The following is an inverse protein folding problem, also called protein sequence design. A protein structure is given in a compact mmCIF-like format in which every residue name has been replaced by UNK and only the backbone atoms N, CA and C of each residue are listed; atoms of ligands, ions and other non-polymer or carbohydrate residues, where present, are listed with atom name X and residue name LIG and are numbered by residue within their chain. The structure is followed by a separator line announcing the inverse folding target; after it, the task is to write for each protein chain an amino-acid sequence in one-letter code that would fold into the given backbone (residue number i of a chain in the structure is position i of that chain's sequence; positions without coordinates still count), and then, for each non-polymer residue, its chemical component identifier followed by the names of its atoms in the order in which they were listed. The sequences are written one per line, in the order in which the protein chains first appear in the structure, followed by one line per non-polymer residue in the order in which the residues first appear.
data_IF_718690785796
#
_entry.id   IF_718690785796
#
_cell.length_a   1.000
_cell.length_b   1.000
_cell.length_c   1.000
_cell.angle_alpha   90.00
_cell.angle_beta   90.00
_cell.angle_gamma   90.00
#
_symmetry.space_group_name_H-M   'P 1'
#
loop_
_entity.id
_entity.type
_entity.pdbx_description
1 polymer ?
#
# COMPACT_ATOMS: atom_id res chain seq x y z
N UNK A 1 -3.50 -6.70 14.79
CA UNK A 1 -4.57 -6.70 13.54
C UNK A 1 -4.08 -6.39 12.48
N UNK A 2 -4.72 -7.73 11.86
CA UNK A 2 -4.63 -8.31 10.15
C UNK A 2 -5.14 -7.05 9.42
N UNK A 3 -4.46 -6.48 9.01
CA UNK A 3 -5.08 -4.92 7.59
C UNK A 3 -5.45 -5.94 6.49
N UNK A 4 -6.43 -6.33 6.50
CA UNK A 4 -7.08 -6.81 5.58
C UNK A 4 -7.35 -5.15 4.44
N UNK A 5 -6.18 -5.67 3.44
CA UNK A 5 -6.58 -4.52 2.24
C UNK A 5 -7.40 -4.94 1.19
N UNK A 6 -7.85 -3.91 0.36
CA UNK A 6 -8.76 -4.12 -0.95
C UNK A 6 -10.35 -4.61 -0.25
N UNK A 7 -10.58 -3.70 0.76
CA UNK A 7 -12.12 -3.71 1.00
C UNK A 7 -12.37 -2.26 1.30
N UNK A 8 -12.62 -1.35 0.04
CA UNK A 8 -12.90 0.28 -0.45
C UNK A 8 -14.72 0.16 -0.41
N UNK A 9 -15.53 1.21 -0.19
CA UNK A 9 -16.71 0.82 -0.13
C UNK A 9 -17.58 1.31 -1.48
N UNK A 10 -18.13 -0.12 -2.56
CA UNK A 10 -18.57 -0.10 -3.51
C UNK A 10 -20.32 1.32 -4.00
N UNK A 11 -20.87 1.36 -2.19
CA UNK A 11 -21.75 1.86 -2.24
C UNK A 11 -23.21 1.97 -2.74
N UNK A 12 -24.02 2.59 -3.28
CA UNK A 12 -24.90 3.27 -4.32
C UNK A 12 -24.15 3.10 -5.66
N UNK A 13 -24.69 2.10 -6.62
CA UNK A 13 -24.30 3.15 -8.22
C UNK A 13 -24.58 4.35 -8.24
N UNK A 14 -23.62 5.30 -8.62
CA UNK A 14 -23.54 6.53 -9.21
C UNK A 14 -25.31 6.93 -9.86
N UNK A 15 -25.80 7.48 -10.06
CA UNK A 15 -26.95 7.75 -10.50
C UNK A 15 -26.12 8.51 -12.06
N UNK A 16 -26.44 7.59 -13.03
CA UNK A 16 -26.25 7.82 -14.56
C UNK A 16 -26.52 9.38 -14.32
N UNK A 17 -25.85 10.62 -15.18
CA UNK A 17 -26.29 11.81 -16.13
C UNK A 17 -26.78 11.83 -16.58
N UNK A 18 -28.46 12.15 -16.71
CA UNK A 18 -29.91 11.91 -17.49
C UNK A 18 -29.46 11.58 -19.04
N UNK A 19 -29.79 10.60 -18.96
CA UNK A 19 -29.88 10.45 -20.64
C UNK A 19 -31.32 10.51 -20.76
N UNK A 20 -31.69 11.07 -21.87
CA UNK A 20 -33.43 11.54 -22.28
C UNK A 20 -34.12 9.87 -22.60
N UNK A 21 -34.97 9.68 -22.69
CA UNK A 21 -36.05 7.99 -22.46
C UNK A 21 -35.94 8.16 -24.42
N UNK A 22 -35.73 7.39 -24.81
CA UNK A 22 -35.90 6.81 -26.37
C UNK A 22 -36.21 5.42 -26.23
N UNK A 23 -36.91 4.71 -26.51
CA UNK A 23 -37.58 3.43 -27.11
C UNK A 23 -37.44 2.70 -28.81
N UNK A 24 -37.26 1.71 -29.00
CA UNK A 24 -37.66 0.91 -29.98
C UNK A 24 -36.75 0.08 -30.20
N UNK A 25 -37.58 -1.13 -30.41
CA UNK A 25 -36.89 -2.74 -30.45
C UNK A 25 -35.93 -3.22 -31.80
N UNK A 26 -35.74 -4.20 -31.26
CA UNK A 26 -35.18 -5.84 -31.61
C UNK A 26 -34.98 -5.41 -33.61
N UNK A 27 -34.12 -6.96 -33.84
CA UNK A 27 -33.40 -8.01 -32.85
C UNK A 27 -32.27 -8.58 -33.69
N UNK A 28 -31.17 -9.20 -33.51
CA UNK A 28 -30.65 -10.41 -34.14
C UNK A 28 -29.46 -10.49 -35.07
N UNK A 29 -28.25 -10.96 -34.37
CA UNK A 29 -27.03 -10.91 -35.28
C UNK A 29 -25.95 -12.20 -35.02
N UNK A 30 -26.08 -13.23 -35.55
CA UNK A 30 -25.70 -14.44 -35.46
C UNK A 30 -24.37 -14.51 -35.30
N UNK A 31 -23.48 -15.10 -34.40
CA UNK A 31 -21.98 -15.43 -35.18
C UNK A 31 -21.84 -16.75 -35.74
N UNK A 32 -20.58 -16.69 -36.40
CA UNK A 32 -20.11 -17.78 -37.54
C UNK A 32 -18.79 -18.23 -36.66
N UNK A 33 -18.52 -19.79 -36.43
CA UNK A 33 -17.30 -19.75 -35.84
C UNK A 33 -17.12 -20.88 -36.42
N UNK A 34 -15.79 -20.74 -37.15
CA UNK A 34 -14.68 -21.96 -37.82
C UNK A 34 -13.27 -21.96 -37.64
N UNK A 35 -12.82 -23.26 -37.54
CA UNK A 35 -11.24 -23.60 -36.97
C UNK A 35 -10.08 -23.78 -38.12
N UNK A 36 -8.71 -23.76 -37.62
CA UNK A 36 -7.63 -24.45 -38.06
C UNK A 36 -6.50 -24.46 -36.93
N UNK A 37 -5.77 -25.26 -36.77
CA UNK A 37 -5.94 -26.90 -37.28
C UNK A 37 -3.97 -27.26 -37.58
N UNK A 38 -3.79 -28.06 -36.22
CA UNK A 38 -2.44 -28.80 -36.62
C UNK A 38 -1.18 -27.78 -36.75
N UNK A 39 -0.41 -29.01 -36.19
CA UNK A 39 0.25 -30.08 -35.47
C UNK A 39 1.60 -29.95 -35.36
N UNK A 40 2.85 -31.54 -34.91
CA UNK A 40 3.55 -32.19 -34.90
C UNK A 40 5.06 -31.52 -34.69
N UNK A 41 5.61 -32.65 -33.96
CA UNK A 41 7.05 -32.43 -33.55
C UNK A 41 7.75 -33.85 -34.00
N UNK A 42 8.89 -34.63 -33.84
CA UNK A 42 10.04 -34.26 -33.60
C UNK A 42 11.10 -34.11 -34.20
N UNK A 43 12.26 -34.90 -34.32
CA UNK A 43 13.25 -35.58 -33.35
C UNK A 43 14.60 -35.90 -34.10
N UNK A 44 15.59 -35.23 -33.11
CA UNK A 44 17.13 -35.94 -33.02
C UNK A 44 18.39 -35.09 -33.06
N UNK A 45 19.54 -35.20 -32.64
CA UNK A 45 19.68 -36.11 -31.46
C UNK A 45 21.14 -35.98 -31.52
N UNK A 46 21.75 -36.66 -30.32
CA UNK A 46 23.27 -36.73 -30.21
C UNK A 46 24.78 -36.06 -30.13
N UNK A 47 25.20 -36.16 -29.50
CA UNK A 47 26.69 -36.47 -29.16
C UNK A 47 27.35 -36.61 -27.37
N UNK A 48 28.24 -37.54 -27.16
CA UNK A 48 29.11 -37.70 -25.64
C UNK A 48 29.98 -37.21 -25.21
N UNK A 49 30.90 -38.01 -24.59
CA UNK A 49 31.39 -37.67 -23.31
C UNK A 49 33.16 -37.60 -23.12
N UNK A 50 33.93 -37.19 -22.08
CA UNK A 50 34.92 -37.31 -21.52
C UNK A 50 35.15 -36.55 -19.98
N UNK A 51 36.12 -38.17 -19.34
CA UNK A 51 36.59 -37.45 -18.33
C UNK A 51 37.83 -36.12 -18.00
N UNK A 52 36.95 -36.13 -16.24
CA UNK A 52 38.59 -36.46 -15.45
C UNK A 52 39.86 -34.84 -15.14
N UNK A 53 39.93 -34.74 -13.99
CA UNK A 53 41.67 -34.69 -13.59
C UNK A 53 41.34 -33.37 -12.25
N UNK A 54 42.12 -34.38 -10.75
CA UNK A 54 42.64 -33.14 -10.16
C UNK A 54 42.79 -31.58 -9.60
N UNK A 55 42.57 -31.44 -8.65
CA UNK A 55 43.58 -30.85 -7.85
C UNK A 55 43.60 -28.95 -7.37
N UNK A 56 43.15 -28.24 -7.03
CA UNK A 56 44.11 -26.97 -6.84
C UNK A 56 43.25 -26.25 -6.16
N UNK A 57 44.16 -25.68 -5.09
CA UNK A 57 43.68 -24.07 -3.94
C UNK A 57 43.81 -23.39 -4.91
N UNK A 58 43.38 -22.23 -4.88
CA UNK A 58 44.00 -20.67 -4.67
C UNK A 58 43.99 -20.45 -3.35
N UNK A 59 44.48 -19.11 -3.02
CA UNK A 59 44.97 -18.17 -1.71
C UNK A 59 43.76 -17.45 -2.16
N UNK A 60 42.73 -17.09 -0.84
CA UNK A 60 43.03 -15.79 -1.05
C UNK A 60 42.06 -14.22 -0.79
N UNK A 61 41.00 -14.50 -1.33
CA UNK A 61 40.54 -13.42 -1.37
C UNK A 61 39.84 -12.93 -0.57
N UNK A 62 39.61 -11.66 0.29
CA UNK A 62 38.83 -10.77 1.05
C UNK A 62 37.40 -11.57 1.41
N UNK A 63 36.94 -12.85 1.74
CA UNK A 63 35.67 -12.81 1.77
C UNK A 63 34.78 -11.44 2.59
N UNK A 64 34.18 -11.22 1.68
CA UNK A 64 32.87 -10.32 2.19
C UNK A 64 31.77 -10.60 2.85
N UNK A 65 32.10 -11.57 4.32
CA UNK A 65 31.82 -11.74 4.97
C UNK A 65 30.91 -10.70 4.85
N UNK A 66 29.11 -11.01 5.40
CA UNK A 66 28.17 -10.28 5.59
C UNK A 66 28.12 -10.17 7.27
N UNK A 67 28.06 -8.94 7.72
CA UNK A 67 28.14 -8.93 9.31
C UNK A 67 27.21 -9.79 10.08
N UNK A 68 27.86 -10.46 10.82
CA UNK A 68 27.13 -11.86 11.41
C UNK A 68 25.83 -11.45 11.92
N UNK A 69 24.94 -12.22 11.35
CA UNK A 69 23.58 -11.94 11.77
C UNK A 69 23.17 -12.32 12.67
N UNK A 70 23.62 -10.92 14.30
CA UNK A 70 22.88 -11.39 15.51
C UNK A 70 21.89 -11.98 15.86
N UNK A 71 21.49 -12.67 16.62
CA UNK A 71 20.30 -13.37 16.64
C UNK A 71 19.59 -13.12 16.84
N UNK A 72 18.90 -12.72 15.14
CA UNK A 72 17.38 -11.90 14.95
C UNK A 72 16.29 -12.66 15.27
N UNK A 73 15.36 -11.74 16.05
CA UNK A 73 14.41 -12.54 17.34
C UNK A 73 12.90 -13.78 16.22
N UNK A 74 13.16 -14.74 16.87
CA UNK A 74 12.25 -14.99 15.94
C UNK A 74 10.80 -14.58 15.52
N UNK A 75 10.39 -14.22 14.40
CA UNK A 75 9.36 -13.43 13.88
C UNK A 75 9.34 -11.70 13.55
N UNK A 76 10.97 -11.80 13.66
CA UNK A 76 11.30 -10.19 13.06
C UNK A 76 11.73 -10.32 12.16
N UNK A 77 11.41 -9.59 11.09
CA UNK A 77 12.03 -9.20 9.61
C UNK A 77 13.55 -9.11 9.97
N UNK A 78 14.32 -9.66 8.93
CA UNK A 78 15.45 -9.64 8.81
C UNK A 78 16.19 -7.78 8.61
N UNK A 79 15.30 -7.65 7.94
CA UNK A 79 15.95 -5.76 7.09
C UNK A 79 15.41 -5.22 8.07
N UNK A 80 14.14 -5.42 9.01
CA UNK A 80 13.54 -4.48 9.37
C UNK A 80 14.61 -4.56 11.32
N UNK A 81 15.36 -5.66 11.65
CA UNK A 81 16.14 -5.73 12.30
C UNK A 81 17.69 -4.95 12.06
N UNK A 82 18.28 -4.66 11.03
CA UNK A 82 19.02 -3.82 10.21
C UNK A 82 18.48 -2.74 10.67
N UNK A 83 17.46 -2.52 9.94
CA UNK A 83 17.18 -0.71 10.02
C UNK A 83 16.66 -0.43 11.58
N UNK A 84 16.31 -0.86 12.39
CA UNK A 84 15.95 -0.87 13.90
C UNK A 84 17.02 -0.11 14.41
N UNK A 85 18.34 -0.70 14.29
CA UNK A 85 19.88 -0.31 15.02
C UNK A 85 20.07 1.09 14.40
N UNK A 86 19.70 1.52 13.29
CA UNK A 86 20.23 2.79 12.63
C UNK A 86 18.85 3.86 13.18
N UNK A 87 17.79 3.46 13.28
CA UNK A 87 16.52 3.92 13.78
C UNK A 87 16.39 4.21 15.42
N UNK A 88 17.14 3.18 15.86
CA UNK A 88 17.10 3.53 17.64
C UNK A 88 18.19 3.91 18.07
N UNK A 89 18.33 5.62 17.89
CA UNK A 89 19.57 6.65 17.57
C UNK A 89 20.02 6.36 19.50
N UNK A 90 19.65 6.50 20.49
CA UNK A 90 19.77 6.40 21.75
C UNK A 90 19.80 5.07 22.28
N UNK A 91 20.15 4.00 21.30
CA UNK A 91 19.94 2.77 21.76
C UNK A 91 19.46 2.25 23.00
N UNK A 92 18.25 3.25 22.56
CA UNK A 92 17.03 2.31 24.03
C UNK A 92 16.33 1.37 24.16
N UNK A 93 16.18 0.75 22.54
CA UNK A 93 15.77 -0.52 22.63
C UNK A 93 14.19 -0.05 21.94
N UNK A 94 13.78 1.13 21.83
CA UNK A 94 12.47 1.55 21.51
C UNK A 94 12.52 2.97 20.46
N UNK A 95 12.00 2.69 19.13
CA UNK A 95 11.39 4.04 18.38
C UNK A 95 10.73 4.72 18.80
N UNK A 96 11.18 6.18 18.85
CA UNK A 96 10.18 7.37 19.49
C UNK A 96 9.90 7.97 17.70
N UNK A 97 9.37 8.72 18.46
CA UNK A 97 8.22 9.89 17.40
C UNK A 97 9.47 10.37 16.50
N UNK A 98 10.46 11.46 17.05
CA UNK A 98 11.31 12.18 16.41
C UNK A 98 12.66 11.23 15.90
N UNK A 99 13.20 10.02 16.22
CA UNK A 99 13.57 9.27 15.79
C UNK A 99 12.80 8.31 14.40
N UNK A 100 11.88 7.87 14.14
CA UNK A 100 11.21 7.42 13.27
C UNK A 100 10.83 8.34 12.11
N UNK A 101 10.82 10.00 12.43
CA UNK A 101 10.54 11.28 11.39
C UNK A 101 11.96 11.93 10.99
N UNK A 102 12.99 11.33 11.66
CA UNK A 102 14.45 11.45 11.44
C UNK A 102 14.95 9.97 10.68
N UNK A 103 14.59 8.53 10.51
CA UNK A 103 14.47 7.65 9.74
C UNK A 103 13.80 7.72 7.90
N UNK A 104 11.97 8.61 8.03
CA UNK A 104 11.66 8.65 6.73
C UNK A 104 11.78 9.91 6.09
N UNK A 105 11.53 9.67 4.62
CA UNK A 105 12.08 10.78 4.00
C UNK A 105 11.37 10.34 2.62
N UNK A 106 10.44 11.22 2.36
CA UNK A 106 9.67 10.98 0.79
C UNK A 106 10.29 10.99 -0.29
N UNK A 107 9.85 10.91 -1.58
CA UNK A 107 10.73 10.80 -2.57
C UNK A 107 11.21 12.00 -3.06
N UNK A 108 10.75 13.53 -3.30
CA UNK A 108 11.21 14.48 -3.28
C UNK A 108 12.66 14.87 -1.87
N UNK A 109 13.59 13.88 -1.35
CA UNK A 109 13.22 14.60 0.09
C UNK A 109 12.79 15.29 1.07
N UNK A 110 11.21 15.30 1.17
CA UNK A 110 11.15 16.35 2.42
C UNK A 110 10.74 15.30 3.32
N UNK A 111 11.30 15.46 4.68
CA UNK A 111 10.87 15.23 5.76
C UNK A 111 9.16 14.24 5.71
N UNK A 112 8.74 13.41 6.03
CA UNK A 112 8.14 12.46 6.36
C UNK A 112 7.16 13.28 7.14
N UNK A 113 5.73 13.03 7.15
CA UNK A 113 4.88 14.61 7.87
C UNK A 113 4.50 13.83 9.67
N UNK A 114 4.62 14.77 10.54
CA UNK A 114 4.37 14.41 11.79
C UNK A 114 3.03 13.45 12.31
N UNK A 115 1.55 14.10 11.69
CA UNK A 115 0.42 13.18 11.94
C UNK A 115 0.68 12.22 11.81
N UNK A 116 1.29 11.63 10.34
CA UNK A 116 1.46 10.22 9.46
C UNK A 116 2.42 9.49 10.18
N UNK A 117 3.66 9.75 10.59
CA UNK A 117 4.19 9.27 12.08
C UNK A 117 3.86 8.47 13.15
N UNK A 118 3.15 9.79 13.65
CA UNK A 118 2.42 9.53 14.56
C UNK A 118 1.54 8.69 14.57
N UNK A 119 0.51 8.99 13.68
CA UNK A 119 -0.07 7.58 13.06
C UNK A 119 0.35 6.19 13.20
N UNK A 120 1.41 6.10 12.69
CA UNK A 120 2.12 4.95 12.49
C UNK A 120 3.05 4.59 13.72
N UNK A 121 3.66 5.33 14.48
CA UNK A 121 3.60 4.53 16.18
C UNK A 121 2.37 4.07 16.91
N UNK A 122 1.08 5.19 16.60
CA UNK A 122 0.12 4.34 17.38
C UNK A 122 -0.48 3.27 16.74
N UNK A 123 -0.27 2.86 15.82
CA UNK A 123 -0.49 1.15 15.27
C UNK A 123 0.19 -0.10 15.58
N UNK A 124 1.42 0.62 16.12
CA UNK A 124 2.00 -0.59 15.98
C UNK A 124 2.30 -0.43 17.67
N UNK A 125 2.25 0.53 18.30
CA UNK A 125 3.04 0.25 19.69
C UNK A 125 2.07 -0.11 20.54
N UNK A 126 1.90 -1.59 21.00
CA UNK A 126 0.76 -2.37 21.79
C UNK A 126 1.16 -1.99 23.13
N UNK A 127 1.93 -1.39 23.76
CA UNK A 127 1.82 -0.67 25.24
C UNK A 127 1.09 0.76 25.31
N UNK A 128 0.61 1.25 24.69
CA UNK A 128 0.51 2.46 24.58
C UNK A 128 1.23 3.73 25.19
N UNK A 129 2.95 3.43 24.93
CA UNK A 129 3.69 3.85 25.74
C UNK A 129 4.18 4.75 24.65
N UNK A 130 3.68 5.87 23.91
CA UNK A 130 4.08 6.64 22.95
C UNK A 130 5.73 6.47 22.11
N UNK A 131 5.75 5.38 21.91
CA UNK A 131 7.52 4.16 21.33
C UNK A 131 7.09 2.72 21.21
N UNK A 132 7.62 2.44 20.26
CA UNK A 132 7.45 0.95 19.54
C UNK A 132 8.76 0.16 19.32
N UNK A 133 8.35 -1.23 20.01
CA UNK A 133 9.69 -2.41 20.03
C UNK A 133 9.68 -2.78 19.07
N UNK A 134 10.98 -3.46 18.53
CA UNK A 134 12.06 -4.14 17.53
C UNK A 134 10.75 -5.00 16.88
N UNK A 135 9.58 -5.74 17.31
CA UNK A 135 8.30 -6.10 17.06
C UNK A 135 7.74 -5.48 16.53
N UNK A 136 6.96 -4.77 16.91
CA UNK A 136 6.02 -3.49 16.37
C UNK A 136 6.85 -2.48 15.35
N UNK A 137 8.32 -2.51 15.31
CA UNK A 137 8.87 -1.90 13.78
C UNK A 137 8.93 -2.92 12.49
N UNK A 138 9.00 -4.16 13.34
CA UNK A 138 8.97 -4.71 12.47
C UNK A 138 7.80 -5.31 11.04
N UNK A 139 6.64 -4.85 11.73
CA UNK A 139 5.18 -4.98 11.30
C UNK A 139 5.02 -3.67 10.76
N UNK A 140 5.62 -2.42 11.39
CA UNK A 140 5.97 -1.19 10.39
C UNK A 140 6.46 -1.19 8.73
N UNK A 141 7.59 -1.80 9.36
CA UNK A 141 8.77 -2.01 8.15
C UNK A 141 7.85 -2.73 6.85
N UNK A 142 6.94 -4.19 7.36
CA UNK A 142 6.04 -4.65 6.16
C UNK A 142 5.32 -3.98 5.66
N UNK A 143 4.26 -3.10 6.62
CA UNK A 143 3.36 -2.37 5.87
C UNK A 143 3.89 -1.22 5.35
N UNK A 144 4.97 -0.57 5.37
CA UNK A 144 5.76 0.22 4.82
C UNK A 144 6.02 0.37 3.73
N UNK A 145 6.85 -1.12 3.36
CA UNK A 145 7.40 -2.24 2.02
C UNK A 145 5.94 -1.98 1.03
N UNK A 146 4.62 -2.83 1.84
CA UNK A 146 3.38 -2.89 1.06
C UNK A 146 2.80 -1.73 0.02
N UNK A 147 3.01 -0.31 1.10
CA UNK A 147 2.93 0.81 0.95
C UNK A 147 3.33 1.42 -0.47
N UNK A 148 4.73 1.38 -0.15
CA UNK A 148 5.88 1.62 -1.15
C UNK A 148 5.46 0.87 -2.38
N UNK A 149 5.35 -0.39 -2.66
CA UNK A 149 4.66 -0.94 -3.74
C UNK A 149 3.81 -0.55 -4.25
N UNK A 150 2.74 -0.36 -3.39
CA UNK A 150 1.15 0.22 -3.96
C UNK A 150 1.22 1.15 -4.44
N UNK A 151 2.29 2.73 -3.75
CA UNK A 151 2.53 3.88 -4.22
C UNK A 151 3.39 3.92 -5.35
N UNK A 152 4.25 2.97 -5.90
CA UNK A 152 5.07 2.47 -7.56
C UNK A 152 3.97 2.19 -8.29
N UNK A 153 3.11 1.36 -7.99
CA UNK A 153 1.99 0.65 -8.94
C UNK A 153 0.94 1.88 -9.64
N UNK A 154 1.22 3.01 -8.38
CA UNK A 154 0.07 3.72 -8.76
C UNK A 154 0.46 4.79 -9.57
N UNK A 155 1.52 5.69 -9.16
CA UNK A 155 2.75 6.59 -9.79
C UNK A 155 3.00 5.98 -10.83
N UNK A 156 2.19 6.59 -11.91
CA UNK A 156 2.45 5.71 -13.48
C UNK A 156 3.43 6.59 -14.06
N UNK A 157 3.29 7.64 -13.76
CA UNK A 157 4.37 8.65 -14.35
C UNK A 157 5.62 8.54 -13.92
N UNK A 158 6.23 7.62 -13.12
CA UNK A 158 7.03 7.98 -11.72
C UNK A 158 7.60 9.06 -11.17
N UNK A 159 6.71 10.04 -11.34
CA UNK A 159 6.91 11.32 -10.86
C UNK A 159 7.27 11.59 -9.26
N UNK A 160 6.93 10.70 -8.66
CA UNK A 160 7.42 10.83 -7.10
C UNK A 160 6.00 11.22 -6.83
N UNK A 161 5.18 11.26 -7.08
CA UNK A 161 4.04 11.85 -6.24
C UNK A 161 2.31 11.28 -7.04
N UNK A 162 1.47 11.08 -6.05
CA UNK A 162 0.22 10.51 -6.55
C UNK A 162 -0.29 11.94 -6.98
N UNK A 163 -1.04 12.19 -8.56
CA UNK A 163 -1.96 12.77 -9.11
C UNK A 163 -3.44 12.41 -8.55
N UNK A 164 -3.98 13.15 -8.96
CA UNK A 164 -5.91 13.09 -8.24
C UNK A 164 -6.47 12.57 -9.42
N UNK A 165 -5.77 12.10 -10.53
CA UNK A 165 -6.66 10.95 -11.86
C UNK A 165 -6.07 9.68 -10.89
N UNK A 166 -4.39 9.46 -10.87
CA UNK A 166 -3.34 7.98 -10.08
C UNK A 166 -4.28 8.01 -8.93
N UNK A 167 -5.03 8.82 -8.14
CA UNK A 167 -5.92 8.41 -7.07
C UNK A 167 -6.53 8.22 -6.96
N UNK A 168 -7.58 8.12 -8.32
CA UNK A 168 -8.80 8.39 -8.24
C UNK A 168 -8.87 6.05 -9.10
N UNK A 169 -7.60 5.98 -9.76
CA UNK A 169 -7.33 4.49 -10.17
C UNK A 169 -7.39 3.88 -9.16
N UNK A 170 -6.34 4.50 -8.21
CA UNK A 170 -5.90 3.86 -6.78
C UNK A 170 -7.14 3.47 -6.00
N UNK A 171 -7.93 4.28 -5.79
CA UNK A 171 -9.28 4.09 -5.01
C UNK A 171 -9.71 2.94 -5.55
N UNK A 172 -10.41 2.87 -7.03
CA UNK A 172 -10.77 2.65 -7.40
C UNK A 172 -10.57 0.47 -7.52
N UNK A 173 -9.44 0.21 -7.53
CA UNK A 173 -8.71 -0.62 -7.73
C UNK A 173 -8.77 -1.57 -6.25
N UNK A 174 -8.78 -1.00 -4.97
CA UNK A 174 -9.12 -0.93 -3.71
C UNK A 174 -10.54 -1.08 -3.37
N UNK A 175 -11.58 -1.19 -4.22
CA UNK A 175 -12.82 -1.22 -4.53
C UNK A 175 -13.42 -0.19 -3.70
N UNK A 176 -12.89 1.16 -3.71
CA UNK A 176 -13.92 2.22 -3.57
C UNK A 176 -14.73 3.07 -5.21
N UNK A 177 -15.66 3.21 -4.69
CA UNK A 177 -16.45 4.11 -5.73
C UNK A 177 -16.77 5.30 -5.55
N UNK A 178 -15.59 6.01 -5.99
CA UNK A 178 -15.36 7.47 -5.88
C UNK A 178 -14.99 8.77 -6.56
N UNK A 179 -15.89 9.56 -6.68
CA UNK A 179 -15.69 10.48 -7.73
C UNK A 179 -14.33 11.20 -7.84
N UNK A 180 -13.80 11.18 -9.31
CA UNK A 180 -12.85 11.66 -10.02
C UNK A 180 -12.81 13.50 -9.00
N UNK A 181 -13.71 14.22 -8.81
CA UNK A 181 -12.98 15.30 -8.07
C UNK A 181 -13.05 15.08 -6.74
N UNK A 182 -13.81 14.12 -6.47
CA UNK A 182 -13.02 13.88 -4.69
C UNK A 182 -11.92 13.67 -4.68
N UNK A 183 -11.33 12.48 -5.65
CA UNK A 183 -10.11 12.18 -5.83
C UNK A 183 -9.14 13.32 -5.60
N UNK A 184 -9.11 13.96 -6.77
CA UNK A 184 -8.37 15.98 -6.92
C UNK A 184 -9.00 16.07 -5.45
N UNK A 185 -9.88 16.84 -5.07
CA UNK A 185 -9.96 17.57 -3.56
C UNK A 185 -9.32 17.26 -2.78
N UNK A 186 -9.25 15.39 -2.38
CA UNK A 186 -8.29 14.99 -1.84
C UNK A 186 -6.65 15.52 -1.96
N UNK A 187 -6.45 14.92 -3.28
CA UNK A 187 -5.18 15.54 -3.55
C UNK A 187 -4.36 16.99 -3.39
N UNK A 188 -5.21 17.55 -3.78
CA UNK A 188 -5.13 19.20 -3.48
C UNK A 188 -5.53 19.40 -2.10
N UNK A 189 -6.47 18.69 -1.17
CA UNK A 189 -6.07 19.23 0.79
C UNK A 189 -4.60 18.57 1.25
N UNK A 190 -3.94 17.50 0.84
CA UNK A 190 -3.08 16.72 1.21
C UNK A 190 -1.66 16.88 0.62
N UNK A 191 -1.44 17.94 -0.25
CA UNK A 191 -0.45 18.48 -1.15
C UNK A 191 -0.23 19.13 -0.47
N UNK A 192 1.38 19.59 -0.82
CA UNK A 192 1.76 20.57 0.32
C UNK A 192 2.23 21.78 -0.83
N UNK A 193 1.59 22.82 -0.94
CA UNK A 193 1.44 23.84 -1.56
C UNK A 193 2.58 23.79 -2.94
N UNK A 194 2.01 23.43 -4.25
CA UNK A 194 2.98 23.58 -5.20
C UNK A 194 2.07 23.27 -6.65
N UNK A 195 2.79 24.21 -7.89
CA UNK A 195 2.20 24.45 -9.16
C UNK A 195 1.75 23.15 -9.83
N UNK A 196 2.20 21.75 -8.89
CA UNK A 196 1.51 20.55 -9.44
C UNK A 196 1.00 19.97 -8.52
N UNK A 197 -0.05 19.93 -8.04
CA UNK A 197 -0.66 19.06 -6.69
C UNK A 197 -0.42 17.45 -6.88
N UNK A 198 0.38 17.24 -5.91
CA UNK A 198 0.90 15.51 -5.77
C UNK A 198 1.06 15.07 -4.69
N UNK A 199 0.18 14.15 -4.61
CA UNK A 199 0.56 13.42 -3.15
C UNK A 199 1.89 12.55 -2.78
N UNK A 200 2.29 12.92 -1.78
CA UNK A 200 3.69 12.15 -1.39
C UNK A 200 3.13 10.69 -0.56
N UNK A 201 4.35 10.22 -0.78
CA UNK A 201 4.15 9.02 0.00
C UNK A 201 3.40 8.68 1.57
N UNK A 202 3.73 9.71 2.41
CA UNK A 202 3.33 9.61 3.77
C UNK A 202 2.06 10.10 4.17
N UNK A 203 1.73 11.19 2.67
CA UNK A 203 0.32 11.73 2.48
C UNK A 203 -0.72 10.85 1.83
N UNK A 204 -0.54 9.77 1.07
CA UNK A 204 -0.59 8.73 0.43
C UNK A 204 -1.25 7.82 1.56
N UNK A 205 -0.39 7.28 2.25
CA UNK A 205 -0.86 6.20 3.69
C UNK A 205 -1.50 6.51 4.49
N UNK A 206 -1.48 8.02 4.60
CA UNK A 206 -2.31 9.17 5.73
C UNK A 206 -3.81 8.75 5.50
N UNK A 207 -3.81 9.05 4.25
CA UNK A 207 -5.08 9.22 3.58
C UNK A 207 -6.16 7.99 3.23
N UNK A 208 -4.96 6.79 2.73
CA UNK A 208 -5.50 5.48 2.62
C UNK A 208 -5.96 4.99 3.95
N UNK A 209 -5.35 5.06 4.88
CA UNK A 209 -5.72 4.44 6.23
C UNK A 209 -6.59 5.12 7.12
N UNK A 210 -7.30 6.24 6.95
CA UNK A 210 -7.93 7.06 7.06
C UNK A 210 -9.36 6.99 6.27
N UNK A 211 -9.51 6.87 5.37
CA UNK A 211 -10.40 6.23 4.08
C UNK A 211 -11.14 4.72 4.77
N UNK A 212 -10.11 4.26 4.84
CA UNK A 212 -10.24 2.20 5.11
C UNK A 212 -11.01 2.60 6.94
N UNK A 213 -10.56 3.60 7.32
CA UNK A 213 -10.64 3.45 9.22
C UNK A 213 -12.09 4.27 8.83
N UNK A 214 -12.18 5.11 8.14
CA UNK A 214 -13.76 5.98 7.89
C UNK A 214 -14.99 5.40 7.64
N UNK A 215 -14.27 4.04 6.46
CA UNK A 215 -15.27 3.80 5.53
C UNK A 215 -15.52 2.44 6.25
N UNK A 216 -14.73 1.61 7.32
CA UNK A 216 -15.01 0.28 8.76
C UNK A 216 -16.34 0.95 9.13
N UNK A 217 -16.50 1.94 9.77
CA UNK A 217 -17.65 2.71 10.69
C UNK A 217 -18.93 3.08 9.77
N UNK A 218 -18.76 3.25 8.10
CA UNK A 218 -19.70 3.26 7.72
C UNK A 218 -20.02 2.52 7.49
N UNK A 219 -19.77 0.79 6.48
CA UNK A 219 -20.00 -0.40 6.69
C UNK A 219 -20.63 -0.87 8.11
N UNK A 220 -20.07 -0.34 9.34
CA UNK A 220 -20.80 -1.28 11.11
C UNK A 220 -22.06 -0.66 10.49
N UNK A 221 -22.73 0.51 9.91
CA UNK A 221 -23.74 1.10 10.00
C UNK A 221 -24.57 1.33 8.83
N UNK A 222 -23.98 1.04 7.69
CA UNK A 222 -25.12 1.03 6.54
C UNK A 222 -25.56 -0.52 6.05
N UNK A 223 -25.71 -1.77 6.99
CA UNK A 223 -26.37 -3.04 7.27
C UNK A 223 -26.82 -3.49 5.50
N UNK A 224 -27.48 -2.57 5.11
CA UNK A 224 -28.10 -2.58 3.72
C UNK A 224 -27.10 -2.64 2.04
N UNK A 225 -26.46 -1.86 2.59
CA UNK A 225 -25.30 -1.24 1.21
C UNK A 225 -25.93 -0.57 0.72
N UNK A 226 -26.87 0.65 0.91
CA UNK A 226 -27.35 1.23 0.28
C UNK A 226 -26.66 2.78 -0.36
N UNK A 227 -25.51 3.05 0.45
CA UNK A 227 -24.75 4.00 0.16
C UNK A 227 -25.02 5.19 1.00
N UNK A 228 -26.01 4.99 2.33
CA UNK A 228 -26.79 5.92 2.58
C UNK A 228 -27.04 5.52 4.19
N UNK A 229 -26.66 6.41 4.89
CA UNK A 229 -26.43 6.39 6.47
C UNK A 229 -27.50 7.48 7.70
N UNK A 230 -27.99 6.95 8.29
CA UNK A 230 -28.91 8.15 9.11
C UNK A 230 -28.64 7.73 10.66
N UNK A 231 -27.64 8.82 10.69
CA UNK A 231 -27.11 9.02 12.26
C UNK A 231 -27.61 10.35 12.69
N UNK A 232 -27.92 9.85 14.34
CA UNK A 232 -27.74 11.45 15.27
C UNK A 232 -26.46 11.57 15.89
N UNK A 233 -26.61 13.19 16.28
CA UNK A 233 -25.21 13.74 16.51
C UNK A 233 -24.00 12.54 17.72
N UNK A 234 -24.71 11.99 18.52
CA UNK A 234 -23.78 10.86 19.54
C UNK A 234 -23.31 10.06 18.26
N UNK A 235 -23.98 9.58 17.50
CA UNK A 235 -23.40 8.35 16.95
C UNK A 235 -22.69 9.11 16.27
N UNK A 236 -22.77 9.44 15.70
CA UNK A 236 -21.79 11.04 14.30
C UNK A 236 -20.04 10.53 15.00
N UNK A 237 -20.55 11.25 16.40
CA UNK A 237 -19.42 11.63 17.05
C UNK A 237 -18.59 10.47 17.82
N UNK A 238 -19.61 9.49 18.17
CA UNK A 238 -18.77 8.06 18.83
C UNK A 238 -17.93 7.62 17.12
N UNK A 239 -18.42 7.17 16.36
CA UNK A 239 -17.65 6.49 15.40
C UNK A 239 -16.95 7.60 14.61
N UNK A 240 -16.68 9.00 15.16
CA UNK A 240 -15.20 10.21 14.33
C UNK A 240 -14.07 9.85 15.04
N UNK A 241 -14.14 9.96 16.83
CA UNK A 241 -13.62 9.98 17.67
C UNK A 241 -13.10 8.38 18.07
N UNK A 242 -13.52 7.13 18.20
CA UNK A 242 -13.36 6.49 17.81
C UNK A 242 -12.27 5.40 16.95
N UNK A 243 -12.02 6.30 16.26
CA UNK A 243 -10.85 6.16 14.54
C UNK A 243 -9.89 7.27 14.36
N UNK A 244 -10.55 8.08 15.40
CA UNK A 244 -8.96 9.58 15.29
C UNK A 244 -8.17 9.73 16.38
N UNK A 245 -8.45 8.41 17.55
CA UNK A 245 -7.12 8.04 18.52
C UNK A 245 -6.46 6.74 18.25
#
# INVERSE_FOLDING_TARGET
MSYHYGQGYPGARHPAPNAPYSGAGAPYGSAPSTPYGGAAVPPGGYYGPGQGGYGGQPHGAPSRHPPPSGNIPPGVNPEAYQWFQSVDTDHSGFINLKELKQALVNSNWSSFNDETCLMMINMFDKTKSGRMDLFGFSALWDFMQRWRALFQQYDRDRSGSINGTELHQALAQMGYNLSPQFSESLVRRFSVHAARPGMQLDRFIHVCTQLQSMTQVFREKDTTMTGNIRLNYEDFLSGAITRLM
#
